data_IF_868565775257
#
_entry.id   IF_868565775257
#
_cell.length_a   1.000
_cell.length_b   1.000
_cell.length_c   1.000
_cell.angle_alpha   90.00
_cell.angle_beta   90.00
_cell.angle_gamma   90.00
#
_symmetry.space_group_name_H-M   'P 1'
#
loop_
_entity.id
_entity.type
_entity.pdbx_description
1 polymer ?
#
# COMPACT_ATOMS: atom_id res chain seq x y z
N UNK A 1 -14.73 -9.83 10.99
CA UNK A 1 -14.63 -10.81 10.02
C UNK A 1 -15.54 -11.64 9.19
N UNK A 2 -16.73 -11.97 9.63
CA UNK A 2 -18.25 -12.35 9.40
C UNK A 2 -18.65 -11.47 8.05
N UNK A 3 -18.79 -10.44 8.71
CA UNK A 3 -18.92 -9.47 7.81
C UNK A 3 -18.17 -9.41 6.29
N UNK A 4 -16.78 -9.13 6.60
CA UNK A 4 -16.35 -8.95 5.26
C UNK A 4 -16.30 -10.17 4.37
N UNK A 5 -16.46 -11.55 5.02
CA UNK A 5 -16.32 -13.08 4.24
C UNK A 5 -17.89 -12.98 3.26
N UNK A 6 -18.74 -12.24 4.66
CA UNK A 6 -20.58 -12.09 3.93
C UNK A 6 -19.94 -11.37 2.58
N UNK A 7 -19.81 -10.46 2.63
CA UNK A 7 -18.99 -9.78 1.53
C UNK A 7 -18.57 -9.81 0.26
N UNK A 8 -17.56 -10.43 0.72
CA UNK A 8 -16.33 -11.43 -0.61
C UNK A 8 -17.19 -12.53 -0.79
N UNK A 9 -17.86 -13.23 -0.30
CA UNK A 9 -18.94 -14.40 -1.06
C UNK A 9 -19.92 -13.90 -1.76
N UNK A 10 -20.76 -12.52 -1.65
CA UNK A 10 -21.61 -11.91 -2.87
C UNK A 10 -20.77 -11.00 -3.65
N UNK A 11 -19.61 -10.61 -3.53
CA UNK A 11 -18.99 -10.51 -4.57
C UNK A 11 -18.38 -11.33 -5.16
N UNK A 12 -18.14 -12.67 -4.88
CA UNK A 12 -17.86 -13.90 -5.59
C UNK A 12 -18.83 -14.23 -6.55
N UNK A 13 -20.28 -14.35 -6.36
CA UNK A 13 -21.43 -14.56 -6.67
C UNK A 13 -21.68 -13.91 -8.05
N UNK A 14 -20.86 -12.39 -7.96
CA UNK A 14 -21.19 -11.35 -9.24
C UNK A 14 -20.71 -12.86 -10.93
N UNK A 15 -19.38 -13.16 -9.91
CA UNK A 15 -18.58 -13.74 -11.32
C UNK A 15 -19.91 -15.15 -12.30
N UNK A 16 -20.89 -15.27 -11.24
CA UNK A 16 -21.87 -16.61 -12.07
C UNK A 16 -23.22 -15.14 -12.74
N UNK A 17 -23.55 -14.45 -12.32
CA UNK A 17 -24.89 -13.78 -12.19
C UNK A 17 -24.54 -12.52 -13.22
N UNK A 18 -23.38 -11.61 -13.57
CA UNK A 18 -22.81 -10.71 -14.34
C UNK A 18 -22.52 -10.92 -15.50
N UNK A 19 -22.01 -10.01 -16.07
CA UNK A 19 -20.96 -9.42 -16.95
C UNK A 19 -19.68 -9.41 -16.46
N UNK A 20 -18.70 -10.24 -17.09
CA UNK A 20 -17.30 -10.53 -16.55
C UNK A 20 -16.56 -9.44 -16.37
N UNK A 21 -16.81 -8.14 -17.53
CA UNK A 21 -16.20 -6.96 -17.03
C UNK A 21 -16.51 -6.21 -15.42
N UNK A 22 -17.66 -6.46 -14.98
CA UNK A 22 -17.59 -5.60 -13.33
C UNK A 22 -17.05 -6.42 -12.75
N UNK A 23 -17.03 -7.96 -12.62
CA UNK A 23 -15.88 -8.23 -11.71
C UNK A 23 -14.83 -8.22 -12.22
N UNK A 24 -14.11 -7.97 -13.01
CA UNK A 24 -12.64 -8.05 -13.73
C UNK A 24 -12.28 -6.49 -13.38
N UNK A 25 -13.36 -5.56 -13.32
CA UNK A 25 -13.23 -3.86 -12.22
C UNK A 25 -13.17 -4.18 -11.34
N UNK A 26 -14.03 -5.02 -10.27
CA UNK A 26 -13.94 -4.65 -8.75
C UNK A 26 -12.25 -5.48 -8.74
N UNK A 27 -11.95 -6.69 -9.20
CA UNK A 27 -10.51 -7.33 -8.76
C UNK A 27 -9.67 -6.74 -9.10
N UNK A 28 -9.48 -5.54 -10.76
CA UNK A 28 -8.64 -4.80 -10.79
C UNK A 28 -8.48 -3.66 -9.64
N UNK A 29 -9.31 -3.13 -9.07
CA UNK A 29 -9.63 -1.92 -8.09
C UNK A 29 -8.91 -2.09 -6.82
N UNK A 30 -9.33 -3.60 -6.41
CA UNK A 30 -8.78 -4.03 -5.29
C UNK A 30 -7.69 -4.68 -5.06
N UNK A 31 -6.60 -5.26 -6.48
CA UNK A 31 -5.85 -5.43 -6.36
C UNK A 31 -4.83 -4.10 -6.34
N UNK A 32 -5.10 -2.78 -6.97
CA UNK A 32 -4.33 -1.42 -7.12
C UNK A 32 -4.07 -1.17 -5.40
N UNK A 33 -5.20 -1.49 -4.82
CA UNK A 33 -5.56 -0.72 -3.66
C UNK A 33 -4.72 -1.37 -2.70
N UNK A 34 -4.43 -2.62 -2.83
CA UNK A 34 -3.86 -4.02 -2.02
C UNK A 34 -2.29 -3.65 -2.19
N UNK A 35 -1.64 -3.28 -3.60
CA UNK A 35 -0.55 -3.08 -3.62
C UNK A 35 0.28 -1.26 -3.29
N UNK A 36 -0.79 -0.44 -3.40
CA UNK A 36 -0.80 0.83 -2.63
C UNK A 36 -0.37 0.81 -1.06
N UNK A 37 -1.46 -0.59 -0.60
CA UNK A 37 -1.18 -0.24 0.46
C UNK A 37 0.51 -1.05 1.06
N UNK A 38 0.29 -2.37 0.09
CA UNK A 38 1.96 -3.23 0.65
C UNK A 38 3.22 -1.88 0.11
N UNK A 39 3.16 -0.79 -0.69
CA UNK A 39 4.16 0.21 -0.47
C UNK A 39 4.26 1.03 -0.01
N UNK A 40 3.20 1.39 0.51
CA UNK A 40 2.85 2.27 2.31
C UNK A 40 3.71 1.77 3.13
N UNK A 41 3.48 0.09 3.41
CA UNK A 41 4.04 -0.19 4.57
C UNK A 41 5.66 -0.64 4.73
N UNK A 42 5.83 -0.93 3.00
CA UNK A 42 7.27 -1.16 2.61
C UNK A 42 8.44 0.55 3.21
N UNK A 43 7.42 1.95 2.36
CA UNK A 43 7.84 2.91 3.36
C UNK A 43 8.26 3.12 4.31
N UNK A 44 6.90 3.36 5.24
CA UNK A 44 6.83 2.99 6.50
C UNK A 44 8.41 2.02 7.28
N UNK A 45 8.51 1.31 6.90
CA UNK A 45 9.79 0.33 7.46
C UNK A 45 10.99 1.01 7.06
N UNK A 46 10.95 1.05 5.98
CA UNK A 46 12.51 1.84 5.51
C UNK A 46 12.79 2.84 6.04
N UNK A 47 11.68 3.97 6.61
CA UNK A 47 11.63 5.23 7.48
C UNK A 47 11.75 5.14 8.58
N UNK A 48 11.52 4.32 9.39
CA UNK A 48 11.20 3.56 10.61
C UNK A 48 12.66 3.34 11.38
N UNK A 49 13.62 2.31 10.41
CA UNK A 49 14.80 2.23 10.77
C UNK A 49 16.01 2.98 10.12
N UNK A 50 15.68 3.76 9.35
CA UNK A 50 16.17 4.69 9.10
C UNK A 50 16.64 6.07 10.46
N UNK A 51 15.12 6.04 11.26
CA UNK A 51 14.84 6.99 11.72
C UNK A 51 15.36 6.76 12.96
N UNK A 52 15.93 5.09 13.30
CA UNK A 52 16.35 4.63 14.47
C UNK A 52 17.87 4.44 14.27
N UNK A 53 18.45 4.65 13.42
CA UNK A 53 20.10 4.26 13.04
C UNK A 53 20.15 5.59 13.30
N UNK A 54 19.60 6.96 12.77
CA UNK A 54 20.20 8.00 13.14
C UNK A 54 19.70 8.92 14.26
N UNK A 55 18.75 8.35 15.54
CA UNK A 55 18.44 8.88 16.42
C UNK A 55 19.78 7.63 17.72
N UNK A 56 20.50 7.25 17.13
CA UNK A 56 22.07 6.49 17.62
C UNK A 56 21.13 5.37 18.37
N UNK A 57 19.90 5.26 18.21
CA UNK A 57 20.17 3.15 18.39
C UNK A 57 20.59 2.42 17.89
N UNK A 58 20.86 1.33 18.29
CA UNK A 58 21.40 0.06 17.61
C UNK A 58 20.70 -0.97 17.37
N UNK A 59 19.87 -1.56 15.85
CA UNK A 59 19.32 -2.70 15.41
C UNK A 59 19.63 -3.97 16.36
N UNK A 60 20.46 -3.94 17.07
CA UNK A 60 20.84 -5.37 18.26
C UNK A 60 19.42 -5.03 19.34
N UNK A 61 18.91 -3.84 19.37
CA UNK A 61 18.11 -2.97 20.59
C UNK A 61 16.56 -3.36 20.22
N UNK A 62 16.29 -4.30 19.18
CA UNK A 62 15.06 -4.19 18.33
C UNK A 62 14.63 -6.28 18.53
N UNK A 63 14.01 -6.13 18.89
CA UNK A 63 13.17 -7.62 19.48
C UNK A 63 13.00 -8.34 17.72
N UNK A 64 12.56 -7.37 16.98
CA UNK A 64 12.35 -8.12 15.77
C UNK A 64 13.63 -7.38 14.74
N UNK A 65 14.58 -8.75 14.67
CA UNK A 65 15.39 -8.39 13.36
C UNK A 65 14.70 -8.57 12.11
N UNK A 66 15.13 -7.76 11.19
CA UNK A 66 14.18 -7.87 9.47
C UNK A 66 15.94 -8.79 9.22
N UNK A 67 15.87 -9.98 7.98
CA UNK A 67 16.96 -10.66 7.96
C UNK A 67 17.63 -9.60 6.73
N UNK A 68 16.87 -9.04 5.81
CA UNK A 68 16.99 -8.41 4.53
C UNK A 68 17.24 -6.85 4.49
N UNK A 69 17.09 -6.38 5.51
CA UNK A 69 17.38 -4.75 5.32
C UNK A 69 18.61 -4.67 5.11
N UNK A 70 18.84 -3.44 4.32
CA UNK A 70 17.95 -2.86 3.32
C UNK A 70 17.50 -3.02 2.28
N UNK A 71 17.88 -4.29 1.66
CA UNK A 71 17.14 -4.59 0.60
C UNK A 71 16.22 -5.06 0.25
N UNK A 72 15.40 -5.93 1.46
CA UNK A 72 13.69 -5.98 1.24
C UNK A 72 13.19 -4.89 0.95
N UNK A 73 13.12 -3.80 2.10
CA UNK A 73 11.94 -3.04 1.27
C UNK A 73 12.19 -2.00 0.23
N UNK A 74 13.68 -2.06 -0.14
CA UNK A 74 13.36 -1.34 -1.54
C UNK A 74 13.07 -2.08 -2.59
N UNK A 75 13.42 -3.38 -2.79
CA UNK A 75 12.56 -4.28 -3.48
C UNK A 75 11.50 -4.46 -3.56
N UNK A 76 10.43 -4.47 -2.14
CA UNK A 76 9.33 -4.45 -2.16
C UNK A 76 8.50 -3.38 -2.82
N UNK A 77 9.19 -2.50 -2.52
CA UNK A 77 8.45 -1.09 -3.07
C UNK A 77 8.67 -1.10 -4.31
N UNK A 78 10.24 -1.33 -4.86
CA UNK A 78 9.86 -1.02 -6.46
C UNK A 78 9.31 -2.27 -7.18
N UNK A 79 8.89 -3.25 -6.87
CA UNK A 79 8.01 -4.36 -7.45
C UNK A 79 6.63 -4.59 -7.27
N UNK A 80 6.18 -3.79 -6.48
CA UNK A 80 4.73 -2.92 -6.26
C UNK A 80 4.65 -1.92 -7.03
N UNK A 81 5.30 -1.03 -7.33
CA UNK A 81 5.39 -0.04 -8.28
C UNK A 81 5.13 -0.73 -9.98
N UNK A 82 6.19 -1.22 -9.92
CA UNK A 82 5.86 -2.44 -11.18
C UNK A 82 4.73 -2.71 -11.80
N UNK A 83 4.05 -3.60 -10.41
CA UNK A 83 3.32 -4.40 -10.54
C UNK A 83 1.93 -3.80 -11.05
N UNK A 84 1.97 -2.02 -10.10
CA UNK A 84 0.95 -1.41 -10.59
C UNK A 84 0.65 -1.09 -12.25
N UNK A 85 1.95 -0.45 -12.68
CA UNK A 85 1.96 0.28 -13.74
C UNK A 85 1.38 -1.38 -14.90
N UNK A 86 1.92 -2.37 -14.54
CA UNK A 86 1.96 -3.60 -15.01
C UNK A 86 0.34 -3.75 -15.12
N UNK A 87 -0.25 -4.00 -14.20
CA UNK A 87 -1.32 -4.36 -14.06
C UNK A 87 -2.39 -3.63 -15.18
N UNK A 88 -2.03 -2.10 -15.90
CA UNK A 88 -2.92 -2.04 -16.62
C UNK A 88 -2.49 -2.09 -17.74
N UNK A 89 -0.98 -2.87 -18.24
CA UNK A 89 -0.83 -3.10 -20.00
C UNK A 89 -1.58 -3.52 -20.46
N UNK A 90 -2.64 -4.71 -20.03
CA UNK A 90 -3.70 -4.99 -21.18
C UNK A 90 -4.86 -3.84 -21.40
N UNK A 91 -5.28 -2.84 -20.30
CA UNK A 91 -5.87 -1.86 -20.90
C UNK A 91 -5.56 -0.90 -22.43
N UNK A 92 -4.16 -1.07 -22.11
CA UNK A 92 -3.72 -0.59 -23.35
C UNK A 92 -3.10 -1.20 -25.30
N UNK A 93 -2.57 -2.27 -25.01
CA UNK A 93 -3.43 -3.37 -25.76
C UNK A 93 -4.00 -3.85 -26.31
N UNK A 94 -5.58 -3.81 -26.26
CA UNK A 94 -7.05 -4.64 -26.50
C UNK A 94 -7.32 -3.35 -27.47
N UNK A 95 -7.40 -4.23 -28.64
CA UNK A 95 -7.83 -3.21 -29.84
C UNK A 95 -9.40 -4.02 -30.17
N UNK A 96 -10.20 -2.86 -30.08
CA UNK A 96 -10.39 -2.05 -29.88
C UNK A 96 -10.23 -1.00 -28.80
N UNK A 97 -9.81 0.20 -28.40
CA UNK A 97 -9.23 1.03 -27.04
C UNK A 97 -10.52 0.90 -25.94
N UNK A 98 -10.42 0.53 -25.21
CA UNK A 98 -12.01 0.19 -24.25
C UNK A 98 -11.40 1.32 -23.49
N UNK A 99 -11.80 2.81 -23.16
CA UNK A 99 -11.62 3.72 -22.09
C UNK A 99 -12.39 3.11 -21.34
N UNK A 100 -13.49 2.22 -20.66
CA UNK A 100 -13.81 1.62 -19.86
C UNK A 100 -12.66 0.64 -19.35
N UNK A 101 -12.03 -0.15 -19.77
CA UNK A 101 -11.04 -1.34 -18.91
C UNK A 101 -9.86 -0.11 -18.47
N UNK A 102 -9.17 0.92 -19.16
CA UNK A 102 -8.55 1.95 -18.61
C UNK A 102 -8.90 2.32 -17.52
N UNK A 103 -10.01 2.89 -17.37
CA UNK A 103 -10.76 3.56 -16.17
C UNK A 103 -10.78 2.93 -14.98
N UNK A 104 -11.07 1.54 -15.39
CA UNK A 104 -10.60 0.32 -14.58
C UNK A 104 -9.95 -0.25 -14.01
N UNK A 105 -8.36 0.20 -14.68
CA UNK A 105 -7.27 0.32 -14.49
C UNK A 105 -6.75 0.38 -13.68
N UNK A 106 -6.54 2.13 -13.72
CA UNK A 106 -6.19 2.89 -13.11
C UNK A 106 -6.90 4.20 -12.27
N UNK A 107 -8.41 4.33 -12.40
CA UNK A 107 -8.66 5.13 -11.01
C UNK A 107 -8.63 4.91 -9.90
N UNK A 108 -7.91 3.98 -9.34
CA UNK A 108 -7.74 3.37 -8.34
C UNK A 108 -6.35 5.04 -7.70
N UNK A 109 -5.79 4.66 -8.38
CA UNK A 109 -4.01 5.91 -8.69
C UNK A 109 -4.72 7.36 -8.15
N UNK A 110 -5.56 7.98 -9.04
CA UNK A 110 -5.82 9.07 -8.63
C UNK A 110 -6.58 9.57 -7.80
N UNK A 111 -7.73 8.63 -7.20
CA UNK A 111 -8.14 8.66 -6.36
C UNK A 111 -7.80 8.66 -4.81
N UNK A 112 -6.81 7.72 -4.77
CA UNK A 112 -5.81 7.47 -3.86
C UNK A 112 -5.23 8.77 -3.65
N UNK A 113 -4.57 9.78 -4.57
CA UNK A 113 -3.96 10.82 -4.56
C UNK A 113 -4.32 12.10 -4.17
N UNK A 114 -5.92 11.92 -4.37
CA UNK A 114 -6.73 12.45 -4.14
C UNK A 114 -7.39 12.77 -2.80
N UNK A 115 -7.72 11.56 -2.34
CA UNK A 115 -7.95 11.23 -0.65
C UNK A 115 -6.65 11.16 0.29
N UNK A 116 -5.78 11.40 -0.36
CA UNK A 116 -3.89 11.51 0.23
C UNK A 116 -3.83 12.80 0.77
N UNK A 117 -3.78 13.73 -0.45
CA UNK A 117 -3.80 15.22 -0.69
C UNK A 117 -4.83 15.88 0.35
N UNK A 118 -6.42 15.64 0.17
CA UNK A 118 -7.21 15.96 0.72
C UNK A 118 -7.25 15.61 2.27
N UNK A 119 -6.56 14.36 2.79
CA UNK A 119 -6.02 14.36 4.33
C UNK A 119 -5.36 15.25 4.58
N UNK A 120 -4.37 15.46 3.68
CA UNK A 120 -2.97 16.25 4.20
C UNK A 120 -3.10 17.73 4.18
N UNK A 121 -4.36 18.11 3.61
CA UNK A 121 -4.86 19.47 3.35
C UNK A 121 -5.40 19.90 4.60
N UNK A 122 -6.55 19.18 4.92
CA UNK A 122 -7.36 19.43 6.02
C UNK A 122 -6.75 19.41 7.46
N UNK A 123 -5.89 18.10 7.58
CA UNK A 123 -5.57 17.68 9.19
C UNK A 123 -4.16 18.18 8.99
N UNK A 124 -3.63 19.34 7.63
CA UNK A 124 -2.22 19.82 7.74
C UNK A 124 -0.84 19.28 8.60
N UNK A 125 -1.19 17.58 7.90
CA UNK A 125 0.18 16.85 8.26
C UNK A 125 1.79 16.92 7.69
N UNK A 126 2.70 17.67 8.25
CA UNK A 126 3.62 17.67 7.87
C UNK A 126 4.60 16.26 7.81
N UNK A 127 5.31 16.26 6.70
CA UNK A 127 6.33 15.05 6.77
C UNK A 127 7.33 15.35 7.85
N UNK A 128 7.31 14.66 9.11
CA UNK A 128 8.19 14.56 10.14
C UNK A 128 9.30 14.23 9.64
N UNK A 129 10.69 14.94 10.07
CA UNK A 129 12.13 15.09 9.38
C UNK A 129 12.39 13.25 10.90
N UNK A 130 13.54 12.58 9.96
CA UNK A 130 13.76 11.45 10.70
C UNK A 130 14.00 11.80 11.99
N UNK A 131 14.54 12.53 12.39
CA UNK A 131 15.09 13.10 13.61
C UNK A 131 14.06 12.97 14.72
N UNK A 132 12.71 13.79 14.38
CA UNK A 132 12.09 13.71 15.51
C UNK A 132 10.62 12.60 14.93
N UNK A 133 11.03 11.47 14.41
CA UNK A 133 10.17 10.31 14.48
C UNK A 133 9.95 9.98 16.24
N UNK A 134 9.09 9.78 16.82
CA UNK A 134 8.71 8.99 17.93
C UNK A 134 9.23 7.79 17.70
N UNK A 135 9.70 7.18 18.48
CA UNK A 135 10.56 5.58 18.27
C UNK A 135 10.44 5.29 19.92
N UNK A 136 9.75 6.66 21.10
CA UNK A 136 9.45 6.17 22.38
C UNK A 136 8.62 5.64 23.05
N UNK A 137 7.79 6.74 23.02
CA UNK A 137 6.23 6.94 23.42
C UNK A 137 5.35 5.68 23.02
N UNK A 138 5.21 4.91 24.09
CA UNK A 138 4.71 3.49 24.06
C UNK A 138 5.18 2.30 23.62
N UNK A 139 6.63 2.55 24.16
CA UNK A 139 7.62 1.16 23.78
C UNK A 139 8.08 0.77 24.36
N UNK A 140 7.06 -0.65 24.67
CA UNK A 140 7.91 -2.24 25.47
C UNK A 140 9.48 -1.86 25.51
N UNK A 141 10.08 -1.71 24.80
CA UNK A 141 11.55 -1.51 25.12
C UNK A 141 11.93 -0.82 25.84
N UNK A 142 11.51 0.40 26.08
CA UNK A 142 12.36 1.09 26.77
C UNK A 142 11.28 0.98 28.24
N UNK A 143 10.08 0.60 28.82
CA UNK A 143 9.51 0.33 29.79
C UNK A 143 10.46 -0.98 31.21
N UNK A 144 11.47 -1.81 30.45
CA UNK A 144 12.06 -2.51 30.69
C UNK A 144 13.42 -2.44 31.59
N UNK A 145 14.07 -1.25 31.47
CA UNK A 145 15.23 -1.10 31.80
C UNK A 145 14.69 0.23 33.13
#
# INVERSE_FOLDING_TARGET
>A
LIFTVLISTILFGLSFIGNKIIYRWLVNIVGVMGFIAWFGISLSHWRFRRAFILQGYSLNDLVYKSLFFPVGPIIASLLTCIIIFGQGYSAFTTHPFSFSNFLAAYITLPVFLIIFFVYKFVKKTRFIPLKEIDLVTNNIMFHQT
#
